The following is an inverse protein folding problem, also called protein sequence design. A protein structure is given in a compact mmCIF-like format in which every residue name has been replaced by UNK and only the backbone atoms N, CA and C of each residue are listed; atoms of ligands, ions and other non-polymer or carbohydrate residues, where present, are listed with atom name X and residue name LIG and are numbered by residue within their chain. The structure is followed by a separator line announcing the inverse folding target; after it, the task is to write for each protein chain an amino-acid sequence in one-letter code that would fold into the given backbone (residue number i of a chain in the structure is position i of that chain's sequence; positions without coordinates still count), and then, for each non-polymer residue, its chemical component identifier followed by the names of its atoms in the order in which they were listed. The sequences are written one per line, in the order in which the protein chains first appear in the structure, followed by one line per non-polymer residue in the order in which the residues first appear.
data_IF_355016729452
#
_entry.id   IF_355016729452
#
_cell.length_a   1.000
_cell.length_b   1.000
_cell.length_c   1.000
_cell.angle_alpha   90.00
_cell.angle_beta   90.00
_cell.angle_gamma   90.00
#
_symmetry.space_group_name_H-M   'P 1'
#
loop_
_entity.id
_entity.type
_entity.pdbx_description
1 polymer ?
#
# COMPACT_ATOMS: atom_id res chain seq x y z
N UNK A 1 3.74 48.37 54.69
CA UNK A 1 2.83 47.89 53.70
C UNK A 1 2.83 46.33 53.74
N UNK A 2 1.41 45.77 53.57
CA UNK A 2 0.96 44.86 53.75
C UNK A 2 0.92 43.88 52.28
N UNK A 3 1.53 42.97 52.30
CA UNK A 3 1.91 41.81 51.29
C UNK A 3 1.11 40.80 51.68
N UNK A 4 -0.46 40.67 50.88
CA UNK A 4 -1.56 39.75 51.18
C UNK A 4 -0.26 38.65 50.32
N UNK A 5 -0.72 37.35 50.70
CA UNK A 5 -0.49 35.80 49.97
C UNK A 5 -1.66 35.52 49.08
N UNK A 6 -0.91 35.71 48.09
CA UNK A 6 -2.25 34.74 47.34
C UNK A 6 -2.35 33.19 47.76
N UNK A 7 -3.60 32.95 47.84
CA UNK A 7 -3.84 31.80 47.70
C UNK A 7 -3.56 30.72 46.83
N UNK A 8 -2.79 29.88 46.62
CA UNK A 8 -2.53 28.68 45.72
C UNK A 8 -3.60 27.89 46.14
N UNK A 9 -4.51 28.11 44.68
CA UNK A 9 -5.58 26.81 44.37
C UNK A 9 -4.92 25.79 44.30
N UNK A 10 -5.55 24.40 45.06
CA UNK A 10 -5.13 23.87 44.98
C UNK A 10 -5.95 22.90 43.94
N UNK A 11 -5.93 23.12 42.33
CA UNK A 11 -6.65 22.53 41.85
C UNK A 11 -5.51 21.24 41.04
N UNK A 12 -6.30 20.01 41.19
CA UNK A 12 -5.59 18.89 41.11
C UNK A 12 -5.21 18.53 39.53
N UNK A 13 -4.22 18.53 39.72
CA UNK A 13 -3.99 18.30 38.09
C UNK A 13 -4.33 16.73 37.60
N UNK A 14 -4.49 15.97 35.76
CA UNK A 14 -5.19 15.12 35.84
C UNK A 14 -4.48 13.93 35.75
N UNK A 15 -2.85 14.04 35.84
CA UNK A 15 -2.10 12.85 35.93
C UNK A 15 -1.45 12.96 37.73
N UNK A 16 -2.50 12.52 38.20
CA UNK A 16 -1.71 12.55 39.83
C UNK A 16 -1.53 10.76 39.69
N UNK A 17 -0.88 10.02 40.30
CA UNK A 17 -0.70 8.74 40.38
C UNK A 17 -1.67 8.26 41.62
N UNK A 18 -2.57 7.22 41.14
CA UNK A 18 -3.63 6.68 42.06
C UNK A 18 -2.73 6.42 43.41
N UNK A 19 -3.00 6.24 44.63
CA UNK A 19 -2.43 6.02 45.91
C UNK A 19 -2.33 4.25 45.57
N UNK A 20 -1.65 3.58 46.21
CA UNK A 20 -1.41 2.26 46.38
C UNK A 20 -2.49 1.41 47.13
N UNK A 21 -3.67 1.07 46.08
CA UNK A 21 -4.43 0.16 46.57
C UNK A 21 -3.52 -1.28 46.78
N UNK A 22 -3.22 -1.78 47.67
CA UNK A 22 -3.33 -3.18 48.21
C UNK A 22 -3.70 -4.16 47.72
N UNK A 23 -3.92 -4.70 46.06
CA UNK A 23 -4.61 -5.55 45.38
C UNK A 23 -3.46 -7.01 45.87
N UNK A 24 -4.61 -7.78 46.62
CA UNK A 24 -4.33 -9.12 46.74
C UNK A 24 -3.29 -10.33 45.46
N UNK A 25 -2.38 -10.68 45.19
CA UNK A 25 -1.74 -10.89 44.50
C UNK A 25 -2.12 -12.10 44.08
N UNK A 26 -2.85 -12.68 42.97
CA UNK A 26 -3.51 -13.84 42.58
C UNK A 26 -2.20 -15.22 42.45
N UNK A 27 -3.07 -16.25 43.43
CA UNK A 27 -2.18 -17.43 43.44
C UNK A 27 -2.57 -18.15 42.10
N UNK A 28 -1.52 -18.46 41.74
CA UNK A 28 -1.07 -19.52 39.47
C UNK A 28 -1.59 -21.09 40.76
N UNK A 29 -2.17 -21.58 40.49
CA UNK A 29 -2.17 -22.83 40.39
C UNK A 29 -1.87 -23.71 39.44
N UNK A 30 -0.37 -24.37 39.59
CA UNK A 30 -0.28 -24.89 38.52
C UNK A 30 -0.86 -26.35 38.35
N UNK A 31 -1.48 -26.25 37.10
CA UNK A 31 -2.08 -27.76 36.37
C UNK A 31 -0.99 -28.54 35.85
N UNK A 32 -0.85 -30.25 36.04
CA UNK A 32 -0.11 -30.50 34.84
C UNK A 32 -0.17 -30.40 33.94
N UNK A 33 0.93 -30.23 32.98
CA UNK A 33 1.24 -30.04 31.60
C UNK A 33 0.83 -30.99 30.81
N UNK A 34 -0.04 -30.87 29.95
CA UNK A 34 -0.11 -32.20 28.85
C UNK A 34 0.87 -31.93 28.01
N UNK A 35 1.79 -33.03 27.95
CA UNK A 35 3.20 -32.72 27.28
C UNK A 35 2.16 -33.11 25.76
N UNK A 36 2.08 -32.32 24.77
CA UNK A 36 1.20 -32.35 23.32
C UNK A 36 2.71 -33.26 22.29
N UNK A 37 2.68 -34.36 21.86
CA UNK A 37 3.64 -34.43 21.07
C UNK A 37 3.22 -33.89 19.38
N UNK A 38 4.11 -32.91 18.86
CA UNK A 38 3.60 -32.21 17.79
C UNK A 38 3.52 -33.38 16.63
N UNK A 39 2.52 -33.09 16.41
CA UNK A 39 2.37 -34.17 14.82
C UNK A 39 2.74 -33.45 13.52
N UNK A 40 4.05 -33.64 12.65
CA UNK A 40 4.04 -33.00 11.66
C UNK A 40 2.93 -33.39 10.82
N UNK A 41 2.38 -32.23 10.57
CA UNK A 41 1.01 -32.53 8.92
C UNK A 41 1.76 -31.76 8.41
N UNK A 42 1.99 -32.67 6.92
CA UNK A 42 2.31 -32.47 5.51
C UNK A 42 1.23 -31.49 4.76
N UNK A 43 1.57 -30.40 5.11
CA UNK A 43 0.42 -29.25 4.66
C UNK A 43 0.89 -29.95 2.87
N UNK A 44 -0.01 -30.29 1.83
CA UNK A 44 -0.12 -30.12 0.56
C UNK A 44 0.56 -28.89 -0.01
N UNK A 45 1.52 -29.39 -1.27
CA UNK A 45 1.93 -27.95 -2.11
C UNK A 45 0.69 -27.55 -2.12
N UNK A 46 0.65 -26.13 -2.58
CA UNK A 46 -0.65 -24.82 -3.11
C UNK A 46 -0.71 -25.63 -4.24
N UNK A 47 -1.70 -26.27 -4.73
CA UNK A 47 -2.30 -26.26 -6.27
C UNK A 47 -2.10 -24.82 -6.88
N UNK A 48 -1.44 -24.74 -7.83
CA UNK A 48 -1.66 -24.02 -8.76
C UNK A 48 -3.03 -23.57 -9.49
N UNK A 49 -3.86 -23.08 -8.80
CA UNK A 49 -5.23 -22.66 -9.20
C UNK A 49 -4.61 -21.43 -10.67
N UNK A 50 -4.72 -21.76 -11.93
CA UNK A 50 -4.65 -21.00 -13.02
C UNK A 50 -6.16 -20.29 -12.74
N UNK A 51 -5.90 -18.74 -11.96
CA UNK A 51 -6.82 -18.05 -12.01
C UNK A 51 -7.29 -17.55 -13.62
N UNK A 52 -8.30 -18.21 -14.62
CA UNK A 52 -9.09 -17.35 -15.42
C UNK A 52 -9.17 -15.75 -15.06
N UNK A 53 -8.55 -15.23 -16.11
CA UNK A 53 -8.44 -14.05 -16.19
C UNK A 53 -9.81 -13.39 -16.79
N UNK A 54 -10.90 -12.33 -16.21
CA UNK A 54 -11.98 -12.47 -16.39
C UNK A 54 -11.91 -11.87 -18.34
N UNK A 55 -12.70 -12.24 -19.31
CA UNK A 55 -12.49 -11.67 -20.35
C UNK A 55 -12.49 -10.19 -20.79
N UNK A 56 -11.84 -9.69 -21.22
CA UNK A 56 -11.55 -7.77 -20.53
C UNK A 56 -12.19 -7.35 -21.66
N UNK A 57 -13.56 -6.34 -21.03
CA UNK A 57 -14.64 -6.22 -21.79
C UNK A 57 -13.71 -5.15 -22.96
N UNK A 58 -14.78 -5.00 -23.97
CA UNK A 58 -14.29 -4.36 -25.07
C UNK A 58 -14.27 -3.04 -24.68
N UNK A 59 -13.04 -1.69 -24.71
CA UNK A 59 -13.22 -1.18 -24.25
C UNK A 59 -14.17 0.37 -24.99
N UNK A 60 -14.63 1.11 -24.16
CA UNK A 60 -15.83 2.04 -24.81
C UNK A 60 -15.34 2.68 -25.71
N UNK A 61 -16.29 2.83 -27.41
CA UNK A 61 -15.96 3.61 -28.40
C UNK A 61 -16.21 4.82 -27.69
N UNK A 62 -16.63 5.61 -27.02
CA UNK A 62 -16.93 6.73 -26.94
C UNK A 62 -16.91 7.57 -25.27
N UNK A 63 -15.89 7.58 -24.83
CA UNK A 63 -15.43 7.95 -23.18
C UNK A 63 -14.70 8.56 -23.06
N UNK A 64 -15.22 9.99 -22.21
CA UNK A 64 -14.50 11.34 -21.53
C UNK A 64 -13.23 10.79 -20.33
N UNK A 65 -13.42 9.56 -20.46
CA UNK A 65 -12.28 8.75 -19.41
C UNK A 65 -10.77 8.60 -19.90
N UNK A 66 -9.85 8.62 -19.75
CA UNK A 66 -8.62 7.93 -20.51
C UNK A 66 -8.79 6.30 -19.72
N UNK A 67 -8.57 5.00 -20.25
CA UNK A 67 -8.22 4.20 -19.97
C UNK A 67 -6.86 3.45 -20.13
N UNK A 68 -6.53 2.11 -19.19
CA UNK A 68 -5.53 1.87 -18.87
C UNK A 68 -5.64 0.34 -18.66
N UNK A 69 -4.77 -0.36 -19.67
CA UNK A 69 -4.60 -2.01 -18.86
C UNK A 69 -3.07 -2.22 -19.07
N UNK A 70 -2.74 -2.82 -17.96
CA UNK A 70 -1.67 -3.08 -16.99
C UNK A 70 -1.53 -4.11 -17.28
N UNK A 71 0.06 -4.78 -17.90
CA UNK A 71 0.69 -6.40 -17.61
C UNK A 71 1.71 -5.87 -16.46
N UNK A 72 1.40 -6.79 -15.58
CA UNK A 72 2.70 -6.43 -14.40
C UNK A 72 3.01 -7.66 -14.01
N UNK A 73 4.37 -7.89 -13.51
CA UNK A 73 5.04 -9.10 -13.33
C UNK A 73 5.98 -8.60 -12.31
N UNK A 74 5.50 -9.23 -11.24
CA UNK A 74 6.31 -8.88 -9.52
C UNK A 74 7.28 -9.78 -9.12
N UNK A 75 8.87 -9.31 -9.40
CA UNK A 75 9.58 -9.84 -8.88
C UNK A 75 9.58 -9.34 -7.34
N UNK A 76 9.43 -10.35 -6.14
CA UNK A 76 10.28 -10.43 -5.16
C UNK A 76 11.59 -10.05 -4.89
N UNK A 77 11.89 -11.20 -4.86
CA UNK A 77 13.46 -11.54 -4.82
C UNK A 77 14.06 -10.55 -5.20
N UNK A 78 14.36 -9.86 -6.20
CA UNK A 78 14.52 -8.14 -6.85
C UNK A 78 14.00 -6.80 -6.22
N UNK A 79 12.73 -7.16 -5.80
CA UNK A 79 11.56 -6.15 -5.31
C UNK A 79 11.85 -5.01 -6.62
N UNK A 80 11.61 -5.75 -7.87
CA UNK A 80 11.28 -4.91 -9.21
C UNK A 80 10.07 -5.23 -9.56
N UNK A 81 9.06 -4.37 -10.20
CA UNK A 81 7.89 -4.38 -11.17
C UNK A 81 8.54 -4.41 -12.27
N UNK A 82 7.97 -5.52 -13.29
CA UNK A 82 8.13 -4.82 -15.09
C UNK A 82 6.40 -4.74 -15.05
N UNK A 83 6.32 -3.61 -16.17
CA UNK A 83 5.12 -3.18 -16.74
C UNK A 83 5.07 -3.04 -17.91
N UNK A 84 3.77 -3.75 -19.20
CA UNK A 84 3.32 -3.43 -19.86
C UNK A 84 2.31 -2.46 -19.98
N UNK A 85 1.64 -1.34 -20.30
CA UNK A 85 0.59 -0.44 -20.23
C UNK A 85 0.28 0.04 -21.96
N UNK A 86 -0.59 -0.21 -21.64
CA UNK A 86 -1.93 0.66 -23.13
C UNK A 86 -2.32 1.44 -22.68
N UNK A 87 -2.39 2.96 -22.75
CA UNK A 87 -3.10 4.16 -22.64
C UNK A 87 -4.04 4.33 -23.41
N UNK A 88 -5.52 4.22 -23.58
CA UNK A 88 -6.35 4.59 -24.42
C UNK A 88 -6.68 6.20 -24.32
N UNK A 89 -6.19 7.48 -24.80
CA UNK A 89 -6.40 8.77 -24.83
C UNK A 89 -7.69 8.83 -25.20
N UNK A 90 -8.46 9.82 -24.57
CA UNK A 90 -9.61 10.42 -25.14
C UNK A 90 -9.72 12.55 -25.60
N UNK A 91 -9.01 12.58 -26.41
CA UNK A 91 -8.88 14.41 -27.08
C UNK A 91 -10.70 14.83 -27.10
N UNK A 92 -11.02 15.36 -25.98
CA UNK A 92 -12.63 15.68 -25.93
C UNK A 92 -12.44 17.16 -26.31
N UNK A 93 -11.15 17.94 -26.48
CA UNK A 93 -11.11 19.70 -26.66
C UNK A 93 -11.81 20.33 -27.77
N UNK A 94 -12.31 19.18 -28.91
CA UNK A 94 -12.72 19.69 -30.07
C UNK A 94 -11.48 20.35 -30.91
N UNK A 95 -10.04 20.28 -30.42
CA UNK A 95 -8.90 20.74 -31.42
C UNK A 95 -7.70 19.51 -31.22
N UNK A 96 -6.75 19.78 -32.32
CA UNK A 96 -6.19 18.88 -32.23
C UNK A 96 -4.86 18.66 -31.20
N UNK A 97 -4.77 17.40 -30.90
CA UNK A 97 -3.47 17.44 -29.23
C UNK A 97 -2.27 17.17 -30.41
N UNK A 98 -1.77 18.14 -29.74
CA UNK A 98 0.16 17.96 -30.72
C UNK A 98 0.84 16.95 -29.24
N UNK A 99 0.97 17.03 -28.15
CA UNK A 99 1.34 16.75 -27.45
C UNK A 99 1.20 15.67 -26.35
N UNK A 100 1.06 14.53 -25.67
CA UNK A 100 0.84 14.31 -24.56
C UNK A 100 2.21 13.97 -23.95
N UNK A 101 2.30 14.36 -22.34
CA UNK A 101 3.37 14.70 -21.46
C UNK A 101 2.61 13.08 -20.33
N UNK A 102 3.39 12.56 -20.57
CA UNK A 102 3.48 11.49 -19.32
C UNK A 102 4.26 11.63 -18.75
N UNK A 103 4.24 11.69 -17.10
CA UNK A 103 5.22 11.82 -15.80
C UNK A 103 4.84 10.61 -15.01
N UNK A 104 6.35 10.78 -14.72
CA UNK A 104 6.76 10.11 -13.62
C UNK A 104 7.09 10.40 -12.60
N UNK A 105 6.81 10.29 -11.30
CA UNK A 105 7.15 11.31 -9.84
C UNK A 105 8.41 10.61 -10.15
N UNK A 106 9.04 11.61 -9.77
CA UNK A 106 10.92 11.54 -9.65
C UNK A 106 10.69 10.81 -8.46
N UNK A 107 11.41 9.61 -8.29
CA UNK A 107 11.60 8.56 -7.45
C UNK A 107 12.71 8.80 -6.80
N UNK A 108 12.44 8.86 -5.48
CA UNK A 108 13.38 9.49 -3.81
C UNK A 108 14.84 8.39 -4.13
N UNK A 109 14.75 7.69 -5.19
CA UNK A 109 15.52 6.27 -5.03
C UNK A 109 16.48 6.48 -7.18
N UNK A 110 17.75 6.81 -7.31
CA UNK A 110 18.59 6.21 -8.15
C UNK A 110 17.60 4.67 -8.77
N UNK A 111 17.56 4.78 -9.82
CA UNK A 111 17.45 3.60 -10.64
C UNK A 111 16.09 3.01 -10.66
N UNK A 112 14.80 3.68 -9.97
CA UNK A 112 13.94 2.82 -9.44
C UNK A 112 12.92 3.08 -10.85
N UNK A 113 13.24 3.84 -11.95
CA UNK A 113 12.23 3.69 -12.94
C UNK A 113 12.75 3.48 -14.23
N UNK A 114 12.26 3.39 -15.41
CA UNK A 114 12.95 2.90 -16.29
C UNK A 114 12.35 2.49 -17.37
N UNK A 115 12.17 3.36 -18.30
CA UNK A 115 11.15 3.22 -19.90
C UNK A 115 11.90 2.65 -20.94
N UNK A 116 11.29 1.29 -21.32
CA UNK A 116 11.74 0.49 -22.66
C UNK A 116 11.98 0.67 -23.74
N UNK A 117 10.06 1.25 -23.50
CA UNK A 117 9.78 1.56 -25.23
C UNK A 117 8.72 2.62 -24.90
N UNK A 118 8.32 3.01 -25.76
CA UNK A 118 6.75 3.72 -26.12
C UNK A 118 6.32 3.38 -27.60
N UNK A 119 5.15 3.23 -27.84
CA UNK A 119 4.83 3.54 -29.70
C UNK A 119 3.65 3.91 -29.29
N UNK A 120 3.30 5.00 -29.98
CA UNK A 120 1.72 5.39 -30.85
C UNK A 120 1.57 4.41 -32.14
N UNK A 121 0.25 4.42 -31.68
CA UNK A 121 -0.34 3.51 -33.26
C UNK A 121 0.24 2.24 -33.83
N UNK A 122 0.82 1.67 -33.41
CA UNK A 122 2.52 0.82 -33.84
C UNK A 122 3.51 1.43 -34.15
N UNK A 123 3.54 3.25 -34.03
CA UNK A 123 4.88 3.40 -34.52
C UNK A 123 5.96 3.51 -33.02
N UNK A 124 6.85 3.27 -32.87
CA UNK A 124 7.70 3.41 -32.05
C UNK A 124 8.72 4.97 -31.78
N UNK A 125 8.50 4.69 -30.75
CA UNK A 125 9.33 6.64 -30.30
C UNK A 125 10.91 6.04 -29.60
N UNK A 126 11.47 7.56 -29.65
CA UNK A 126 12.67 6.98 -29.28
C UNK A 126 12.82 8.10 -28.10
N UNK A 127 13.93 7.95 -26.88
CA UNK A 127 13.54 8.96 -26.15
C UNK A 127 15.13 9.32 -26.14
N UNK A 128 15.07 10.73 -25.86
CA UNK A 128 16.94 11.28 -25.92
C UNK A 128 17.05 11.42 -23.90
#
# INVERSE_FOLDING_TARGET
MTINKPDIDSTSTPFQPSDLINTPIPTFTISPTVTSTPTITLTPPPTSTSGSVPPTSPPPTNSSRTNYILYATLNFANKTIAVDQTIRYYNNTGVNLSEIVLSVQPNAYRNSFSLNSISQDGTKHHFV
#
